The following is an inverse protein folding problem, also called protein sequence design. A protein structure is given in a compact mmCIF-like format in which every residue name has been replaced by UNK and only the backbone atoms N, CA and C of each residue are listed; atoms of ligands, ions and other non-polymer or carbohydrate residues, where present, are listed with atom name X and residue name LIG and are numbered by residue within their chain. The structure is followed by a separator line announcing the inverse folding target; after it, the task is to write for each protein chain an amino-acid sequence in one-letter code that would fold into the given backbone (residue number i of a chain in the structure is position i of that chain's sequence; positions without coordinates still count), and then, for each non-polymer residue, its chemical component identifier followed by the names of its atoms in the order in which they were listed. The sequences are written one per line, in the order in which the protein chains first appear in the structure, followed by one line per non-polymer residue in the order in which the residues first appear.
data_IF_291387126328
#
_entry.id   IF_291387126328
#
_cell.length_a   1.000
_cell.length_b   1.000
_cell.length_c   1.000
_cell.angle_alpha   90.00
_cell.angle_beta   90.00
_cell.angle_gamma   90.00
#
_symmetry.space_group_name_H-M   'P 1'
#
loop_
_entity.id
_entity.type
_entity.pdbx_description
1 polymer ?
#
# COMPACT_ATOMS: atom_id res chain seq x y z
N UNK A 1 3.18 -21.85 -13.52
CA UNK A 1 3.33 -20.90 -13.44
C UNK A 1 3.57 -21.26 -11.33
N UNK A 2 4.90 -21.07 -10.60
CA UNK A 2 4.70 -21.08 -9.00
C UNK A 2 3.47 -20.74 -8.51
N UNK A 3 2.82 -22.12 -7.93
CA UNK A 3 1.51 -22.12 -6.85
C UNK A 3 1.66 -20.91 -5.77
N UNK A 4 0.74 -20.34 -5.62
CA UNK A 4 0.38 -19.53 -4.18
C UNK A 4 0.04 -20.30 -3.03
N UNK A 5 -0.38 -21.53 -3.54
CA UNK A 5 -0.74 -22.43 -2.34
C UNK A 5 0.32 -23.62 -1.89
N UNK A 6 1.37 -23.34 -1.92
CA UNK A 6 2.74 -23.17 -1.14
C UNK A 6 3.87 -22.34 -0.32
N UNK A 7 3.52 -21.53 0.56
CA UNK A 7 3.54 -20.44 1.23
C UNK A 7 4.64 -21.08 1.94
N UNK A 8 5.04 -22.33 2.40
CA UNK A 8 6.18 -22.79 3.75
C UNK A 8 7.60 -22.64 2.22
N UNK A 9 7.59 -22.59 0.97
CA UNK A 9 8.63 -22.76 0.27
C UNK A 9 8.84 -21.01 0.13
N UNK A 10 8.46 -19.91 0.69
CA UNK A 10 9.01 -19.22 0.60
C UNK A 10 10.51 -18.70 1.11
N UNK A 11 11.41 -17.81 0.67
CA UNK A 11 12.77 -17.45 1.09
C UNK A 11 12.71 -15.76 0.71
N UNK A 12 13.97 -15.05 1.30
CA UNK A 12 13.92 -13.59 1.61
C UNK A 12 15.10 -13.58 0.59
N UNK A 13 15.51 -13.09 -0.84
CA UNK A 13 16.53 -13.12 -1.10
C UNK A 13 16.84 -11.52 -1.59
N UNK A 14 18.26 -10.66 -2.06
CA UNK A 14 18.07 -9.91 -2.33
C UNK A 14 17.39 -9.35 -4.11
N UNK A 15 17.48 -7.77 -4.13
CA UNK A 15 17.03 -7.11 -5.15
C UNK A 15 17.71 -8.04 -6.33
N UNK A 16 17.21 -8.45 -7.53
CA UNK A 16 18.45 -9.17 -8.41
C UNK A 16 18.92 -10.71 -8.17
N UNK A 17 18.78 -11.42 -6.95
CA UNK A 17 19.46 -12.38 -6.57
C UNK A 17 18.06 -13.86 -6.47
N UNK A 18 16.71 -13.14 -7.60
CA UNK A 18 15.72 -14.11 -7.37
C UNK A 18 15.60 -14.78 -8.47
N UNK A 19 15.61 -15.96 -8.19
CA UNK A 19 15.71 -17.61 -9.02
C UNK A 19 14.59 -17.38 -9.76
N UNK A 20 15.20 -17.99 -11.73
CA UNK A 20 14.32 -17.67 -12.78
C UNK A 20 13.01 -18.46 -12.63
N UNK A 21 12.82 -19.21 -11.47
CA UNK A 21 11.74 -20.62 -11.07
C UNK A 21 11.19 -19.83 -9.69
N UNK A 22 11.24 -19.05 -9.76
CA UNK A 22 10.84 -17.88 -8.65
C UNK A 22 9.93 -16.51 -8.98
N UNK A 23 8.37 -16.08 -8.22
CA UNK A 23 8.14 -15.19 -8.39
C UNK A 23 8.14 -14.03 -7.00
N UNK A 24 8.20 -12.79 -7.00
CA UNK A 24 8.42 -11.83 -5.73
C UNK A 24 6.81 -11.62 -5.70
N UNK A 25 6.46 -11.84 -4.44
CA UNK A 25 5.57 -11.92 -3.72
C UNK A 25 4.91 -11.21 -2.54
N UNK A 26 6.05 -10.64 -2.19
CA UNK A 26 6.15 -9.59 -1.00
C UNK A 26 7.62 -8.61 -0.82
N UNK A 27 7.61 -7.33 0.18
CA UNK A 27 8.80 -6.85 0.24
C UNK A 27 9.50 -7.38 1.09
N UNK A 28 10.62 -7.35 0.83
CA UNK A 28 11.28 -8.18 1.95
C UNK A 28 12.10 -7.25 3.36
N UNK A 29 12.17 -7.64 4.31
CA UNK A 29 12.36 -7.06 5.64
C UNK A 29 13.33 -5.44 5.81
N UNK A 30 14.73 -5.69 4.64
CA UNK A 30 15.50 -4.92 5.06
C UNK A 30 14.55 -3.48 4.46
N UNK A 31 13.78 -3.78 2.94
CA UNK A 31 13.02 -3.17 2.11
C UNK A 31 12.13 -2.14 3.07
N UNK A 32 11.17 -2.86 3.96
CA UNK A 32 10.88 -2.51 4.93
C UNK A 32 10.83 -1.37 5.82
N UNK A 33 11.90 -1.65 6.52
CA UNK A 33 12.68 -1.16 7.18
C UNK A 33 12.79 0.49 6.59
N UNK A 34 13.32 0.33 5.49
CA UNK A 34 14.16 1.40 5.14
C UNK A 34 12.80 2.47 4.19
N UNK A 35 11.89 2.16 4.08
CA UNK A 35 10.17 2.29 3.56
C UNK A 35 9.78 3.04 4.78
N UNK A 36 9.67 2.09 6.17
CA UNK A 36 9.27 2.89 7.09
C UNK A 36 10.10 4.05 7.85
N UNK A 37 11.37 3.79 7.75
CA UNK A 37 12.03 5.22 7.91
C UNK A 37 12.18 6.31 7.08
N UNK A 38 11.88 6.00 5.41
CA UNK A 38 11.25 7.42 4.99
C UNK A 38 9.94 7.86 5.21
N UNK A 39 9.06 6.87 5.50
CA UNK A 39 7.41 7.26 5.98
C UNK A 39 7.33 8.57 7.16
N UNK A 40 8.29 7.65 7.96
CA UNK A 40 8.20 8.60 9.29
C UNK A 40 8.50 9.71 9.72
N UNK A 41 9.72 10.06 7.90
CA UNK A 41 9.74 11.40 7.59
C UNK A 41 8.79 12.76 7.79
N UNK A 42 7.93 11.98 6.71
CA UNK A 42 7.30 12.93 5.29
C UNK A 42 6.01 13.16 6.26
N UNK A 43 5.20 14.42 6.22
CA UNK A 43 4.21 15.24 6.49
C UNK A 43 3.19 15.02 6.21
N UNK A 44 2.94 14.37 5.04
CA UNK A 44 2.19 13.80 3.97
C UNK A 44 2.69 13.00 3.29
N UNK A 45 1.55 11.44 3.64
CA UNK A 45 1.70 10.24 2.88
C UNK A 45 0.45 9.92 1.89
N UNK A 46 0.32 10.05 0.53
CA UNK A 46 -0.08 9.08 -0.12
C UNK A 46 -0.24 7.88 -0.12
N UNK A 47 -0.63 6.69 -0.07
CA UNK A 47 -0.42 5.42 -0.14
C UNK A 47 -1.37 4.60 -1.09
N UNK A 48 -1.23 4.52 -2.58
CA UNK A 48 -1.58 3.57 -3.11
C UNK A 48 -1.76 2.23 -3.56
N UNK A 49 -1.85 0.82 -3.07
CA UNK A 49 -1.29 -0.38 -3.30
C UNK A 49 -1.07 -1.18 -2.22
N UNK A 50 -1.20 -2.42 -2.06
CA UNK A 50 -0.15 -2.98 -1.28
C UNK A 50 1.15 -3.22 -1.99
N UNK A 51 1.93 -4.06 -1.02
CA UNK A 51 2.84 -4.34 -1.49
C UNK A 51 3.45 -5.65 -1.67
N UNK A 52 2.68 -6.20 -1.41
CA UNK A 52 2.87 -7.85 -2.09
C UNK A 52 1.01 -8.39 -1.82
N UNK A 53 1.07 -9.67 -1.86
CA UNK A 53 0.11 -10.69 -2.45
C UNK A 53 -0.86 -10.55 -0.65
N UNK A 54 -1.05 -9.34 -0.06
CA UNK A 54 -1.76 -9.41 1.43
C UNK A 54 -2.38 -10.43 1.78
N UNK A 55 -3.17 -10.68 0.81
CA UNK A 55 -4.39 -11.99 1.02
C UNK A 55 -4.11 -13.18 1.16
N UNK A 56 -2.72 -13.37 1.21
CA UNK A 56 -2.35 -14.31 1.84
C UNK A 56 -1.21 -14.14 3.30
N UNK A 57 -1.91 -14.80 4.13
CA UNK A 57 -0.98 -14.32 5.25
C UNK A 57 0.72 -14.72 5.15
N UNK A 58 1.04 -15.78 4.46
CA UNK A 58 2.77 -15.63 4.13
C UNK A 58 3.56 -14.29 3.02
N UNK A 59 2.35 -13.45 2.76
CA UNK A 59 2.86 -12.60 1.48
C UNK A 59 2.27 -11.09 2.27
N UNK A 60 1.96 -10.89 3.55
CA UNK A 60 0.81 -10.15 3.86
C UNK A 60 2.47 -8.83 5.00
N UNK A 61 3.48 -9.40 4.87
CA UNK A 61 3.77 -8.50 5.71
C UNK A 61 4.82 -6.96 5.59
N UNK A 62 5.03 -7.18 4.43
CA UNK A 62 5.65 -5.88 3.79
C UNK A 62 4.40 -4.89 3.71
N UNK A 63 3.32 -5.19 3.39
CA UNK A 63 1.39 -4.91 3.33
C UNK A 63 1.64 -3.83 4.75
N UNK A 64 1.78 -4.56 5.77
CA UNK A 64 1.23 -4.65 7.26
C UNK A 64 1.99 -3.28 8.00
N UNK A 65 4.18 -3.87 7.97
CA UNK A 65 4.97 -2.90 7.79
C UNK A 65 4.53 -1.62 7.28
N UNK A 66 4.08 -1.39 5.96
CA UNK A 66 3.81 -0.10 5.29
C UNK A 66 3.05 0.63 5.92
N UNK A 67 1.41 -0.67 6.28
CA UNK A 67 0.52 -0.04 7.03
C UNK A 67 0.50 0.86 8.20
N UNK A 68 1.41 0.20 8.93
CA UNK A 68 2.11 0.63 10.48
C UNK A 68 2.59 2.04 10.42
N UNK A 69 3.46 1.87 9.53
CA UNK A 69 4.47 3.04 8.92
C UNK A 69 3.66 4.12 8.97
N UNK A 70 2.76 4.26 8.02
CA UNK A 70 1.96 5.26 7.49
C UNK A 70 0.94 5.68 8.62
N UNK A 71 0.56 4.81 9.75
CA UNK A 71 -0.32 5.38 10.60
C UNK A 71 0.29 5.95 11.74
N UNK A 72 1.62 5.82 11.83
CA UNK A 72 2.62 6.15 12.59
C UNK A 72 2.86 7.87 12.12
N UNK A 73 2.71 8.21 10.89
CA UNK A 73 3.04 9.43 10.87
C UNK A 73 1.99 10.82 11.45
N UNK A 74 3.35 11.46 11.79
CA UNK A 74 2.60 12.66 12.30
C UNK A 74 2.40 13.94 11.29
N UNK A 75 1.33 13.44 11.19
CA UNK A 75 1.41 14.58 9.65
C UNK A 75 -0.41 13.96 9.00
N UNK A 76 -0.35 14.47 7.42
CA UNK A 76 -1.79 14.16 6.55
C UNK A 76 -1.18 12.53 5.94
N UNK A 77 -2.01 11.45 6.28
CA UNK A 77 -2.00 10.65 5.36
C UNK A 77 -3.38 10.01 4.68
N UNK A 78 -3.05 9.51 3.31
CA UNK A 78 -4.36 9.55 2.39
C UNK A 78 -4.36 8.36 2.10
N UNK A 79 -5.21 7.53 2.38
CA UNK A 79 -5.23 6.43 1.74
C UNK A 79 -6.14 5.92 0.48
N UNK A 80 -5.76 5.86 -0.82
CA UNK A 80 -6.42 5.70 -1.94
C UNK A 80 -6.34 4.47 -2.75
N UNK A 81 -7.02 3.73 -3.48
CA UNK A 81 -7.75 2.48 -4.03
C UNK A 81 -8.04 1.81 -2.83
N UNK A 82 -8.97 0.79 -3.74
CA UNK A 82 -9.80 0.11 -2.96
C UNK A 82 -8.87 -0.89 -1.74
N UNK A 83 -7.92 -1.61 -3.00
CA UNK A 83 -6.78 -2.92 -2.21
C UNK A 83 -6.23 -2.29 -0.95
N UNK A 84 -5.41 -1.25 -1.20
CA UNK A 84 -5.02 -0.35 0.24
C UNK A 84 -6.20 0.08 1.15
N UNK A 85 -6.97 0.26 0.96
CA UNK A 85 -8.48 0.49 1.80
C UNK A 85 -8.57 -0.56 2.78
N UNK A 86 -8.70 -2.10 1.90
CA UNK A 86 -8.80 -2.88 2.80
C UNK A 86 -7.72 -3.72 3.02
N UNK A 87 -6.46 -3.38 2.84
CA UNK A 87 -5.19 -3.62 3.40
C UNK A 87 -5.44 -2.67 5.12
N UNK A 88 -5.44 -1.77 4.93
CA UNK A 88 -5.97 -0.72 6.44
C UNK A 88 -6.95 -1.00 7.32
N UNK A 89 -7.94 -1.45 7.06
CA UNK A 89 -8.91 -2.05 7.57
C UNK A 89 -8.24 -3.86 8.06
N UNK A 90 -8.03 -4.71 7.20
CA UNK A 90 -7.35 -5.86 7.54
C UNK A 90 -6.53 -6.04 8.68
N UNK A 91 -5.32 -4.57 8.65
CA UNK A 91 -4.50 -4.39 9.63
C UNK A 91 -4.91 -3.91 10.74
N UNK A 92 -6.03 -3.54 10.74
CA UNK A 92 -6.73 -2.61 12.00
C UNK A 92 -6.36 -1.22 12.37
N UNK A 93 -5.79 -0.77 11.27
CA UNK A 93 -4.82 1.07 11.36
C UNK A 93 -6.09 1.84 10.82
N UNK A 94 -7.11 1.60 9.86
CA UNK A 94 -7.51 2.46 9.00
C UNK A 94 -8.17 3.48 10.30
N UNK A 95 -8.54 3.56 11.70
CA UNK A 95 -9.05 5.03 12.00
C UNK A 95 -7.58 5.45 12.91
N UNK A 96 -6.50 5.32 12.43
CA UNK A 96 -5.38 6.24 12.85
C UNK A 96 -5.23 6.70 11.09
N UNK A 97 -5.71 6.95 9.95
CA UNK A 97 -5.15 7.44 8.92
C UNK A 97 -6.21 8.58 8.73
N UNK A 98 -5.84 9.51 8.08
CA UNK A 98 -5.97 11.26 8.09
C UNK A 98 -7.78 11.11 7.47
N UNK A 99 -7.43 10.90 6.12
CA UNK A 99 -8.21 10.52 4.95
C UNK A 99 -7.95 8.40 4.15
N UNK A 100 -9.10 8.42 4.34
CA UNK A 100 -9.22 6.97 3.84
C UNK A 100 -10.61 7.41 2.45
N UNK A 101 -10.31 7.63 1.18
CA UNK A 101 -10.79 8.12 0.35
C UNK A 101 -11.84 7.03 -0.37
N UNK A 102 -13.37 7.14 -0.59
CA UNK A 102 -13.95 6.34 -1.03
C UNK A 102 -14.63 6.41 -2.77
N UNK A 103 -13.44 7.06 -3.04
CA UNK A 103 -13.48 7.44 -4.85
C UNK A 103 -12.90 6.30 -5.38
N UNK A 104 -12.17 5.07 -4.89
CA UNK A 104 -11.49 4.38 -5.75
C UNK A 104 -10.69 5.03 -6.62
N UNK A 105 -11.25 4.70 -7.86
CA UNK A 105 -10.41 4.61 -9.15
C UNK A 105 -10.61 6.45 -9.65
N UNK A 106 -11.60 7.03 -9.28
CA UNK A 106 -11.58 8.30 -8.98
C UNK A 106 -11.05 9.08 -8.41
N UNK A 107 -10.74 8.46 -7.47
CA UNK A 107 -9.12 9.21 -6.91
C UNK A 107 -7.80 9.43 -7.33
N UNK A 108 -7.54 8.07 -7.52
CA UNK A 108 -6.41 8.05 -8.77
C UNK A 108 -6.41 8.88 -10.08
N UNK A 109 -7.65 9.26 -10.58
CA UNK A 109 -7.93 9.72 -11.55
C UNK A 109 -7.50 11.45 -11.29
N UNK A 110 -8.33 11.80 -10.38
CA UNK A 110 -8.11 13.22 -9.60
C UNK A 110 -6.20 13.51 -9.21
N UNK A 111 -5.51 12.32 -8.54
CA UNK A 111 -4.13 12.13 -8.32
C UNK A 111 -3.14 12.29 -9.73
N UNK A 112 -3.51 11.69 -10.62
CA UNK A 112 -3.27 11.70 -11.85
C UNK A 112 -3.02 13.00 -13.05
N UNK A 113 -4.01 14.11 -12.02
CA UNK A 113 -4.11 15.38 -12.53
C UNK A 113 -5.39 15.64 -13.50
N UNK A 114 -6.33 14.87 -13.99
CA UNK A 114 -7.54 14.71 -14.93
C UNK A 114 -8.63 15.63 -13.75
N UNK A 115 -9.78 16.58 -14.60
CA UNK A 115 -10.87 16.86 -14.46
C UNK A 115 -11.48 15.78 -14.27
N UNK A 116 -12.15 15.72 -13.39
CA UNK A 116 -13.00 14.74 -13.05
C UNK A 116 -14.52 15.36 -13.24
N UNK A 117 -15.06 14.80 -14.58
CA UNK A 117 -16.63 15.69 -15.03
C UNK A 117 -17.84 15.82 -13.65
N UNK A 118 -17.63 15.30 -12.77
CA UNK A 118 -18.97 15.60 -11.48
C UNK A 118 -18.11 16.51 -10.98
N UNK A 119 -16.84 16.79 -10.37
CA UNK A 119 -16.27 18.08 -9.64
C UNK A 119 -16.42 18.71 -10.76
N UNK A 120 -16.09 19.34 -11.87
CA UNK A 120 -15.76 20.78 -13.01
C UNK A 120 -17.50 20.79 -12.88
N UNK A 121 -18.49 20.12 -13.00
CA UNK A 121 -19.95 20.59 -12.94
C UNK A 121 -20.09 21.43 -11.82
N UNK A 122 -19.52 21.11 -11.07
CA UNK A 122 -20.30 22.17 -9.19
C UNK A 122 -19.86 23.69 -9.29
N UNK A 123 -20.54 24.64 -9.13
CA UNK A 123 -20.18 26.17 -8.87
C UNK A 123 -19.59 26.00 -8.04
N UNK A 124 -18.38 27.08 -8.48
CA UNK A 124 -17.28 27.81 -7.85
C UNK A 124 -18.18 28.74 -6.43
N UNK A 125 -17.44 28.46 -5.26
CA UNK A 125 -17.91 28.66 -4.29
C UNK A 125 -18.01 30.24 -3.90
#
# INVERSE_FOLDING_TARGET
APSLEQPEARRVVAAGAVPEDQMILDIGPDTCRRFGEVIRTARTVVWNGPMGVFEVEAFAKGTEAVAQAVAAVDGVTIIGGGDSVAAVEKMGVADRMTHISTGGGASLEFLEGKELPGVAALADR
#
